data_IF_912486916423
#
_entry.id   IF_912486916423
#
_cell.length_a   1.000
_cell.length_b   1.000
_cell.length_c   1.000
_cell.angle_alpha   90.00
_cell.angle_beta   90.00
_cell.angle_gamma   90.00
#
_symmetry.space_group_name_H-M   'P 1'
#
loop_
_entity.id
_entity.type
_entity.pdbx_description
1 polymer ?
#
# COMPACT_ATOMS: atom_id res chain seq x y z
N UNK A 1 -25.38 16.24 -16.38
CA UNK A 1 -24.13 15.35 -15.74
C UNK A 1 -25.18 14.27 -14.80
N UNK A 2 -25.12 13.13 -15.79
CA UNK A 2 -25.31 12.25 -14.75
C UNK A 2 -24.61 11.47 -13.79
N UNK A 3 -25.11 11.96 -12.35
CA UNK A 3 -24.71 11.45 -10.98
C UNK A 3 -23.72 10.33 -11.30
N UNK A 4 -22.68 10.00 -11.16
CA UNK A 4 -21.92 8.68 -10.59
C UNK A 4 -20.91 8.40 -9.98
N UNK A 5 -20.61 7.21 -9.08
CA UNK A 5 -19.53 7.19 -8.18
C UNK A 5 -18.27 8.11 -7.79
N UNK A 6 -17.74 9.02 -9.05
CA UNK A 6 -16.71 9.85 -9.15
C UNK A 6 -17.28 11.35 -8.94
N UNK A 7 -18.39 11.58 -9.26
CA UNK A 7 -18.99 12.76 -9.19
C UNK A 7 -18.29 14.10 -8.64
N UNK A 8 -18.04 13.44 -6.87
CA UNK A 8 -17.87 14.73 -6.19
C UNK A 8 -15.80 14.54 -6.19
N UNK A 9 -15.61 13.24 -6.88
CA UNK A 9 -13.66 13.43 -7.34
C UNK A 9 -13.71 14.05 -8.37
N UNK A 10 -14.58 14.15 -9.07
CA UNK A 10 -14.73 14.62 -10.61
C UNK A 10 -14.19 16.14 -10.55
N UNK A 11 -15.22 16.78 -9.52
CA UNK A 11 -15.44 18.12 -9.58
C UNK A 11 -14.57 18.71 -8.52
N UNK A 12 -13.28 17.83 -7.81
CA UNK A 12 -12.30 18.33 -6.90
C UNK A 12 -10.88 18.88 -7.96
N UNK A 13 -10.84 17.39 -8.65
CA UNK A 13 -9.63 16.95 -9.60
C UNK A 13 -9.43 17.21 -10.92
N UNK A 14 -10.70 17.60 -11.87
CA UNK A 14 -11.08 17.38 -12.92
C UNK A 14 -11.47 15.96 -13.82
N UNK A 15 -11.39 16.00 -15.04
CA UNK A 15 -12.10 14.84 -15.71
C UNK A 15 -10.69 14.30 -15.92
N UNK A 16 -9.88 15.07 -16.94
CA UNK A 16 -8.72 14.58 -16.99
C UNK A 16 -7.80 13.82 -16.14
N UNK A 17 -7.78 14.42 -14.61
CA UNK A 17 -7.08 13.67 -13.91
C UNK A 17 -7.91 12.02 -12.92
N UNK A 18 -9.02 12.72 -13.07
CA UNK A 18 -10.24 11.12 -12.59
C UNK A 18 -9.74 10.05 -14.44
N UNK A 19 -9.57 10.88 -15.34
CA UNK A 19 -9.14 9.87 -16.50
C UNK A 19 -7.77 9.38 -16.07
N UNK A 20 -6.52 9.96 -15.65
CA UNK A 20 -5.64 9.46 -15.37
C UNK A 20 -6.03 8.22 -14.63
N UNK A 21 -6.56 8.59 -13.12
CA UNK A 21 -6.90 7.39 -11.96
C UNK A 21 -7.40 6.32 -12.61
N UNK A 22 -8.34 6.48 -13.73
CA UNK A 22 -9.16 4.87 -14.03
C UNK A 22 -8.22 4.57 -14.65
N UNK A 23 -6.89 4.77 -15.40
CA UNK A 23 -5.99 4.23 -16.05
C UNK A 23 -4.83 3.73 -15.56
N UNK A 24 -4.64 4.30 -13.85
CA UNK A 24 -3.37 3.72 -13.95
C UNK A 24 -3.66 2.33 -12.70
N UNK A 25 -2.50 1.79 -12.31
CA UNK A 25 -2.11 0.51 -12.30
C UNK A 25 -1.37 0.55 -11.00
N UNK A 26 -1.87 -0.17 -9.71
CA UNK A 26 -0.75 0.25 -8.78
C UNK A 26 -0.91 -1.48 -7.55
N UNK A 27 0.24 -1.58 -7.49
CA UNK A 27 0.24 -2.98 -6.74
C UNK A 27 0.50 -2.56 -5.31
N UNK A 28 0.12 -3.10 -3.98
CA UNK A 28 0.10 -2.78 -2.37
C UNK A 28 0.70 -4.05 -1.91
N UNK A 29 1.79 -4.15 -1.33
CA UNK A 29 2.11 -5.29 -0.99
C UNK A 29 1.97 -5.22 1.08
N UNK A 30 1.28 -6.05 1.58
CA UNK A 30 1.12 -5.90 2.75
C UNK A 30 -0.60 -5.46 2.56
N UNK A 31 -1.26 -5.98 3.24
CA UNK A 31 -2.84 -5.72 3.20
C UNK A 31 -3.18 -5.69 4.53
N UNK A 32 -2.34 -5.33 5.38
CA UNK A 32 -2.58 -4.97 7.27
C UNK A 32 -3.55 -4.09 7.52
N UNK A 33 -3.16 -3.26 8.54
CA UNK A 33 -3.92 -2.20 9.15
C UNK A 33 -3.48 -0.86 8.27
N UNK A 34 -2.75 -0.64 7.61
CA UNK A 34 -2.16 0.44 6.92
C UNK A 34 -2.42 -0.16 5.28
N UNK A 35 -2.31 -1.01 4.76
CA UNK A 35 -2.47 -1.37 3.45
C UNK A 35 -3.67 -1.96 3.75
N UNK A 36 -4.85 -2.01 4.41
CA UNK A 36 -6.08 -2.11 3.73
C UNK A 36 -6.94 -0.76 3.57
N UNK A 37 -6.42 -0.10 4.34
CA UNK A 37 -6.73 1.10 4.13
C UNK A 37 -6.21 2.32 3.19
N UNK A 38 -4.97 2.05 2.66
CA UNK A 38 -4.64 2.48 1.28
C UNK A 38 -5.49 1.78 0.21
N UNK A 39 -5.69 0.58 0.00
CA UNK A 39 -6.41 -0.29 -0.82
C UNK A 39 -8.18 0.51 -0.70
N UNK A 40 -8.59 0.40 0.49
CA UNK A 40 -9.80 0.88 0.24
C UNK A 40 -9.86 2.36 -0.82
N UNK A 41 -9.18 3.14 0.39
CA UNK A 41 -8.95 4.83 -0.11
C UNK A 41 -8.43 5.09 -2.01
N UNK A 42 -7.54 4.04 -2.51
CA UNK A 42 -7.20 4.16 -3.93
C UNK A 42 -8.43 3.65 -4.76
N UNK A 43 -9.28 2.46 -4.15
CA UNK A 43 -10.41 2.08 -4.95
C UNK A 43 -11.47 3.29 -4.83
N UNK A 44 -11.72 3.86 -4.16
CA UNK A 44 -12.98 4.79 -3.87
C UNK A 44 -11.87 6.11 -4.65
N UNK A 45 -11.00 6.26 -5.06
CA UNK A 45 -10.55 7.40 -5.46
C UNK A 45 -10.62 6.88 -7.49
N UNK A 46 -11.19 6.22 -7.49
CA UNK A 46 -11.17 5.91 -9.31
C UNK A 46 -9.72 4.65 -9.82
N UNK A 47 -9.20 4.32 -9.12
CA UNK A 47 -8.05 3.28 -9.50
C UNK A 47 -8.52 2.33 -10.07
N UNK A 48 -8.01 2.36 -11.57
CA UNK A 48 -8.40 1.25 -12.84
C UNK A 48 -8.28 -0.04 -12.22
N UNK A 49 -7.08 -0.65 -11.81
CA UNK A 49 -6.09 -1.57 -11.53
C UNK A 49 -5.47 -1.58 -10.25
N UNK A 50 -6.09 -2.36 -9.63
CA UNK A 50 -5.20 -2.99 -8.11
C UNK A 50 -4.56 -4.25 -8.12
N UNK A 51 -3.44 -4.61 -7.84
CA UNK A 51 -2.80 -5.92 -7.26
C UNK A 51 -2.24 -6.00 -5.71
N UNK A 52 -3.04 -7.11 -4.98
CA UNK A 52 -2.89 -7.19 -3.40
C UNK A 52 -2.00 -8.14 -3.36
N UNK A 53 -1.06 -8.11 -2.75
CA UNK A 53 0.01 -8.99 -2.46
C UNK A 53 0.17 -9.27 -0.94
N UNK A 54 -0.33 -10.55 0.11
CA UNK A 54 -0.45 -10.64 0.97
C UNK A 54 -0.54 -12.36 1.38
N UNK A 55 -0.16 -12.87 1.95
CA UNK A 55 -0.03 -14.37 2.70
C UNK A 55 -0.79 -14.59 3.70
N UNK A 56 -1.14 -13.80 4.55
CA UNK A 56 -1.74 -13.97 5.74
C UNK A 56 -2.90 -14.51 5.58
N UNK A 57 -3.79 -14.91 6.30
CA UNK A 57 -5.66 -14.86 6.82
C UNK A 57 -5.50 -14.22 7.96
N UNK A 58 -6.55 -14.14 8.00
CA UNK A 58 -7.63 -12.75 9.10
C UNK A 58 -7.37 -13.84 10.20
N UNK A 59 -6.37 -13.06 10.93
CA UNK A 59 -6.80 -13.31 12.88
C UNK A 59 -7.69 -12.56 13.77
N UNK A 60 -8.33 -13.09 14.68
CA UNK A 60 -9.61 -12.32 15.40
C UNK A 60 -8.62 -10.74 15.90
N UNK A 61 -7.46 -11.12 15.98
CA UNK A 61 -6.50 -9.70 16.35
C UNK A 61 -6.40 -8.57 15.49
N UNK A 62 -7.47 -8.61 14.18
CA UNK A 62 -7.20 -8.14 13.19
C UNK A 62 -7.92 -6.95 12.92
N UNK A 63 -9.20 -7.78 13.55
CA UNK A 63 -10.74 -6.54 13.60
C UNK A 63 -10.12 -5.22 14.11
N UNK A 64 -9.40 -4.99 14.77
CA UNK A 64 -9.61 -3.32 15.38
C UNK A 64 -9.37 -2.35 14.84
N UNK A 65 -8.37 -3.16 13.74
CA UNK A 65 -7.46 -1.87 13.07
C UNK A 65 -7.43 -2.28 10.96
N UNK A 66 -8.20 -3.54 10.28
CA UNK A 66 -7.67 -4.02 9.56
C UNK A 66 -9.38 -3.87 8.74
N UNK A 67 -9.76 -3.19 7.70
CA UNK A 67 -11.04 -2.86 7.11
C UNK A 67 -11.85 -4.13 6.66
N UNK A 68 -11.10 -5.33 6.09
CA UNK A 68 -11.52 -5.88 5.48
C UNK A 68 -11.45 -7.50 6.48
N UNK A 69 -11.45 -7.39 7.81
CA UNK A 69 -11.30 -8.34 8.77
C UNK A 69 -12.38 -7.85 9.91
N UNK A 70 -13.62 -8.87 9.57
CA UNK A 70 -14.68 -9.47 10.54
C UNK A 70 -15.08 -10.51 11.53
N UNK A 71 -15.47 -11.04 12.67
CA UNK A 71 -15.56 -11.90 12.89
C UNK A 71 -16.26 -13.25 12.10
N UNK A 72 -16.93 -12.84 11.07
CA UNK A 72 -17.19 -13.86 10.37
C UNK A 72 -16.17 -14.68 8.79
N UNK A 73 -15.19 -13.45 8.96
CA UNK A 73 -14.06 -13.93 8.13
C UNK A 73 -12.83 -14.72 8.92
N UNK A 74 -12.97 -14.70 9.79
CA UNK A 74 -11.42 -14.97 10.32
C UNK A 74 -10.85 -16.31 9.88
N UNK A 75 -9.68 -16.70 9.16
CA UNK A 75 -9.14 -17.72 8.95
C UNK A 75 -8.71 -17.69 7.41
N UNK A 76 -9.67 -17.08 6.58
CA UNK A 76 -9.79 -16.33 5.28
C UNK A 76 -8.80 -15.44 4.92
N UNK A 77 -8.58 -16.00 3.47
CA UNK A 77 -7.14 -14.94 2.87
C UNK A 77 -7.40 -13.35 3.38
N UNK A 78 -6.69 -12.78 3.21
CA UNK A 78 -6.69 -10.86 3.64
C UNK A 78 -7.07 -10.91 2.22
N UNK A 79 -6.27 -11.06 1.10
CA UNK A 79 -6.11 -10.70 0.13
C UNK A 79 -7.98 -10.76 -0.84
N UNK A 80 -8.51 -12.06 -0.54
CA UNK A 80 -9.65 -12.70 -0.93
C UNK A 80 -10.79 -11.49 -0.41
N UNK A 81 -10.82 -11.68 0.83
CA UNK A 81 -11.76 -10.50 1.64
C UNK A 81 -11.55 -8.93 1.61
N UNK A 82 -10.27 -8.85 0.89
CA UNK A 82 -9.96 -7.29 0.33
C UNK A 82 -10.71 -7.40 -0.68
N UNK A 83 -10.28 -8.36 -2.33
CA UNK A 83 -11.10 -8.33 -3.08
C UNK A 83 -12.21 -7.88 -3.38
N UNK A 84 -13.36 -9.06 -2.24
CA UNK A 84 -14.92 -8.76 -2.34
C UNK A 84 -15.01 -7.60 -1.63
N UNK A 85 -14.31 -6.88 -0.85
CA UNK A 85 -14.64 -5.63 -0.40
C UNK A 85 -14.56 -4.43 -1.66
N UNK A 86 -13.74 -4.83 -2.72
CA UNK A 86 -13.64 -3.75 -3.57
C UNK A 86 -14.32 -3.59 -4.54
N UNK A 87 -14.62 -5.04 -4.88
CA UNK A 87 -15.77 -5.61 -5.85
C UNK A 87 -17.44 -4.81 -5.77
N UNK A 88 -17.38 -4.38 -3.95
CA UNK A 88 -18.58 -3.71 -3.68
C UNK A 88 -18.92 -2.24 -3.38
N UNK A 89 -17.56 -1.78 -3.42
CA UNK A 89 -17.07 -0.44 -3.18
C UNK A 89 -17.26 -0.09 -5.38
N UNK A 90 -16.72 -0.96 -5.90
CA UNK A 90 -16.77 -0.89 -7.41
C UNK A 90 -16.15 -2.01 -8.35
N UNK A 91 -17.73 -2.32 -8.74
CA UNK A 91 -16.88 -3.79 -9.65
C UNK A 91 -15.60 -4.08 -10.99
N UNK A 92 -15.81 -2.15 -11.63
CA UNK A 92 -15.33 -2.19 -12.49
C UNK A 92 -13.69 -2.13 -12.42
N UNK A 93 -13.31 -1.90 -10.96
CA UNK A 93 -11.82 -2.27 -11.37
C UNK A 93 -11.26 -3.69 -11.03
N UNK A 94 -10.55 -3.86 -11.73
CA UNK A 94 -9.21 -4.89 -12.42
C UNK A 94 -8.62 -5.27 -10.99
N UNK A 95 -8.78 -6.42 -10.47
CA UNK A 95 -8.48 -6.64 -8.90
C UNK A 95 -7.67 -8.07 -9.15
N UNK A 96 -6.44 -8.00 -9.21
CA UNK A 96 -5.43 -9.02 -9.09
C UNK A 96 -4.95 -9.20 -7.58
N UNK A 97 -4.90 -10.94 -7.03
CA UNK A 97 -4.53 -11.24 -5.40
C UNK A 97 -3.40 -12.03 -5.67
N UNK A 98 -2.39 -11.85 -4.84
CA UNK A 98 -1.31 -12.84 -4.87
C UNK A 98 -1.17 -13.15 -3.45
N UNK A 99 -1.50 -14.79 -3.32
CA UNK A 99 -1.35 -15.10 -2.07
C UNK A 99 0.08 -15.65 -1.57
N UNK A 100 1.22 -14.70 -1.75
CA UNK A 100 2.15 -15.10 -1.46
C UNK A 100 3.31 -14.33 -0.50
N UNK A 101 4.39 -14.28 0.26
CA UNK A 101 5.39 -13.56 0.60
C UNK A 101 6.01 -13.20 -0.36
N UNK A 102 6.45 -12.01 -0.27
CA UNK A 102 7.44 -11.47 -0.93
C UNK A 102 9.25 -11.57 -0.45
N UNK A 103 9.35 -12.38 -1.05
CA UNK A 103 10.74 -12.71 -1.11
C UNK A 103 11.76 -12.58 -1.75
N UNK A 104 13.24 -12.70 -2.03
CA UNK A 104 14.48 -12.15 -2.59
C UNK A 104 14.14 -12.94 -4.12
N UNK A 105 13.49 -14.10 -3.87
CA UNK A 105 13.75 -14.96 -5.03
C UNK A 105 12.53 -14.68 -6.40
N UNK A 106 11.37 -14.18 -5.64
CA UNK A 106 9.87 -14.04 -6.62
C UNK A 106 9.60 -12.67 -6.75
N UNK A 107 10.68 -11.85 -6.65
CA UNK A 107 10.00 -10.10 -7.00
C UNK A 107 10.03 -10.00 -8.44
N UNK A 108 10.56 -11.15 -9.44
CA UNK A 108 10.56 -10.36 -10.55
C UNK A 108 9.42 -10.96 -10.58
N UNK A 109 8.73 -11.66 -10.80
CA UNK A 109 7.39 -12.52 -10.73
C UNK A 109 5.93 -11.70 -10.75
N UNK A 110 6.03 -10.87 -9.64
CA UNK A 110 5.46 -9.80 -9.94
C UNK A 110 5.29 -8.63 -11.07
N UNK A 111 6.30 -8.61 -11.76
CA UNK A 111 6.62 -7.63 -12.94
C UNK A 111 6.01 -6.26 -12.78
N UNK A 112 7.28 -6.10 -11.48
CA UNK A 112 6.50 -4.25 -11.58
C UNK A 112 7.03 -3.23 -11.98
N UNK A 113 7.19 -3.22 -13.15
CA UNK A 113 7.27 -2.24 -14.37
C UNK A 113 6.47 -2.27 -15.61
N UNK A 114 5.14 -3.14 -14.37
CA UNK A 114 3.63 -3.13 -15.38
C UNK A 114 2.70 -1.79 -14.61
N UNK A 115 3.50 -1.54 -13.49
CA UNK A 115 2.54 -0.89 -12.34
C UNK A 115 2.84 1.05 -12.71
N UNK A 116 2.04 1.49 -12.63
CA UNK A 116 2.29 3.14 -12.53
C UNK A 116 2.93 3.21 -11.25
N UNK A 117 3.22 2.55 -9.76
CA UNK A 117 2.96 2.95 -8.73
C UNK A 117 2.61 1.31 -7.80
N UNK A 118 3.97 1.56 -6.68
CA UNK A 118 4.06 0.28 -5.88
C UNK A 118 3.72 1.43 -4.34
N UNK A 119 3.01 0.92 -3.47
CA UNK A 119 2.60 0.79 -2.29
C UNK A 119 3.09 -0.06 -1.56
N UNK A 120 4.23 0.13 -0.55
CA UNK A 120 4.58 -0.59 0.24
C UNK A 120 4.24 -0.73 1.66
N UNK A 121 3.40 -1.83 2.33
CA UNK A 121 2.73 -1.23 3.51
C UNK A 121 3.20 -2.64 4.82
N UNK A 122 4.53 -3.34 4.11
CA UNK A 122 5.00 -4.73 4.65
C UNK A 122 5.86 -4.15 6.27
N UNK A 123 5.23 -5.46 7.05
CA UNK A 123 6.06 -4.71 8.51
C UNK A 123 7.30 -5.59 8.61
N UNK A 124 7.30 -6.35 7.44
CA UNK A 124 8.85 -7.77 7.44
C UNK A 124 10.34 -6.68 6.96
N UNK A 125 11.12 -6.14 7.63
CA UNK A 125 12.02 -5.55 7.46
C UNK A 125 12.84 -6.03 5.84
N UNK A 126 13.09 -7.60 5.86
CA UNK A 126 13.99 -7.68 4.65
C UNK A 126 13.15 -7.96 3.48
N UNK A 127 11.82 -8.13 3.52
CA UNK A 127 11.70 -8.26 2.55
C UNK A 127 10.66 -6.56 2.14
N UNK A 128 10.66 -6.01 3.10
CA UNK A 128 10.63 -3.81 2.66
C UNK A 128 11.89 -3.45 2.38
N UNK A 129 13.00 -4.02 2.72
CA UNK A 129 14.42 -3.93 1.82
C UNK A 129 15.10 -4.12 0.72
N UNK A 130 13.85 -5.59 0.37
CA UNK A 130 14.36 -5.89 -1.00
C UNK A 130 13.48 -5.06 -1.83
N UNK A 131 12.05 -5.05 -1.87
CA UNK A 131 11.28 -4.25 -2.63
C UNK A 131 11.72 -3.00 -2.86
N UNK A 132 12.36 -2.13 -1.52
CA UNK A 132 12.69 -0.52 -1.73
C UNK A 132 13.93 -0.65 -2.94
N UNK A 133 14.87 -1.75 -2.49
CA UNK A 133 16.22 -1.66 -3.42
C UNK A 133 15.54 -1.99 -4.87
N UNK A 134 14.74 -2.98 -5.29
CA UNK A 134 14.87 -3.57 -6.86
C UNK A 134 13.84 -2.10 -7.07
N UNK A 135 12.94 -1.73 -6.65
CA UNK A 135 12.36 -0.31 -7.26
C UNK A 135 13.30 0.88 -7.49
N UNK A 136 14.36 1.25 -6.91
CA UNK A 136 14.61 1.96 -6.86
C UNK A 136 15.94 1.94 -7.90
N UNK A 137 16.40 0.71 -8.23
CA UNK A 137 17.35 0.24 -9.18
C UNK A 137 16.56 -0.03 -10.68
N UNK A 138 15.53 0.04 -10.51
CA UNK A 138 15.03 -0.33 -11.82
C UNK A 138 14.30 1.19 -11.82
N UNK A 139 13.90 2.12 -11.45
CA UNK A 139 13.15 3.34 -11.56
C UNK A 139 11.78 3.68 -11.44
N UNK A 140 11.52 2.62 -10.26
CA UNK A 140 9.74 2.35 -9.99
C UNK A 140 9.43 3.32 -9.05
N UNK A 141 8.49 4.02 -9.42
CA UNK A 141 7.57 4.71 -8.30
C UNK A 141 7.26 3.77 -7.11
N UNK A 142 7.67 4.01 -6.28
CA UNK A 142 7.74 3.04 -4.73
C UNK A 142 7.12 4.70 -3.21
N UNK A 143 6.12 4.61 -2.85
CA UNK A 143 5.99 4.66 -1.28
C UNK A 143 6.12 3.55 -0.21
N UNK A 144 6.72 3.97 0.87
CA UNK A 144 6.84 2.68 1.82
C UNK A 144 6.20 3.62 3.19
N UNK A 145 5.57 2.61 3.47
CA UNK A 145 4.77 3.17 5.26
C UNK A 145 5.98 2.72 6.37
N UNK A 146 6.47 3.76 6.92
CA UNK A 146 6.92 3.22 8.48
C UNK A 146 6.17 2.56 9.20
N UNK A 147 6.84 3.06 11.04
CA UNK A 147 6.17 2.35 11.73
C UNK A 147 4.60 2.91 11.87
N UNK A 148 3.51 2.45 12.05
CA UNK A 148 2.61 3.03 12.53
C UNK A 148 1.29 2.35 14.00
N UNK A 149 2.37 1.52 14.60
CA UNK A 149 2.05 0.86 15.95
C UNK A 149 2.59 1.83 16.73
N UNK A 150 1.49 1.93 17.83
CA UNK A 150 1.72 2.67 18.91
C UNK A 150 1.50 4.15 18.70
N UNK A 151 0.73 4.87 17.71
CA UNK A 151 0.61 5.82 17.37
C UNK A 151 -1.22 6.18 17.78
N UNK A 152 -0.79 7.27 18.77
CA UNK A 152 -2.27 7.96 19.12
C UNK A 152 -2.78 9.44 18.38
N UNK A 153 -1.68 10.42 17.93
CA UNK A 153 -1.98 11.42 17.15
C UNK A 153 -1.94 11.20 15.60
N UNK A 154 -2.82 10.91 14.87
CA UNK A 154 -2.86 11.15 13.42
C UNK A 154 -2.56 12.07 12.59
N UNK A 155 -2.37 13.91 13.45
CA UNK A 155 -2.03 14.57 12.43
C UNK A 155 -0.53 14.91 12.92
N UNK A 156 0.27 13.47 13.52
CA UNK A 156 1.81 13.41 13.07
C UNK A 156 1.97 12.67 12.47
N UNK A 157 1.54 11.90 11.44
CA UNK A 157 1.84 11.50 10.10
C UNK A 157 2.16 12.60 9.19
N UNK A 158 3.45 11.99 8.70
CA UNK A 158 4.13 13.17 7.29
C UNK A 158 4.68 12.33 6.08
N UNK A 159 4.31 12.56 4.98
CA UNK A 159 4.95 12.39 3.91
C UNK A 159 6.16 12.79 3.82
N UNK A 160 7.46 11.94 3.72
CA UNK A 160 9.23 12.52 3.83
C UNK A 160 9.91 12.05 2.64
N UNK A 161 10.96 12.20 2.64
CA UNK A 161 12.21 11.52 2.27
C UNK A 161 12.48 10.65 3.96
N UNK A 162 13.29 9.33 3.30
CA UNK A 162 13.54 8.63 4.44
C UNK A 162 14.82 9.43 5.75
N UNK A 163 15.76 9.80 4.45
CA UNK A 163 16.43 11.13 5.24
C UNK A 163 16.10 11.56 5.92
N UNK A 164 15.14 12.54 6.34
CA UNK A 164 14.37 13.63 6.92
C UNK A 164 13.85 13.00 8.34
N UNK A 165 13.56 11.58 8.12
CA UNK A 165 12.30 10.86 8.69
C UNK A 165 13.33 10.97 10.38
N UNK A 166 12.58 11.07 11.32
CA UNK A 166 12.91 11.01 12.81
C UNK A 166 11.97 10.31 13.78
N UNK A 167 12.69 10.15 15.00
CA UNK A 167 11.92 9.14 15.96
C UNK A 167 11.27 7.93 15.64
N UNK A 168 10.74 7.62 14.54
CA UNK A 168 10.37 6.17 14.37
C UNK A 168 11.25 5.18 14.12
N UNK A 169 11.68 4.03 15.41
CA UNK A 169 12.38 3.21 14.86
C UNK A 169 12.95 2.58 13.75
N UNK A 170 11.18 2.09 13.20
CA UNK A 170 11.35 1.24 12.06
C UNK A 170 11.93 2.05 10.47
N UNK A 171 11.95 3.63 10.93
CA UNK A 171 12.55 4.15 9.44
C UNK A 171 13.91 4.44 10.16
N UNK A 172 14.30 4.44 11.18
CA UNK A 172 15.95 4.40 11.41
C UNK A 172 16.66 3.38 11.13
N UNK A 173 16.25 1.94 11.49
CA UNK A 173 16.60 0.43 10.86
C UNK A 173 16.96 0.50 8.83
N UNK A 174 15.79 1.36 8.50
CA UNK A 174 15.39 1.19 7.13
C UNK A 174 16.15 1.86 6.58
N UNK A 175 16.49 3.46 7.43
CA UNK A 175 17.19 4.18 6.02
C UNK A 175 18.86 3.61 6.34
N UNK A 176 19.23 3.35 7.69
CA UNK A 176 20.51 2.42 7.59
C UNK A 176 20.69 1.50 6.88
N UNK A 177 19.99 0.34 6.26
CA UNK A 177 20.03 -0.33 5.90
C UNK A 177 19.77 -0.11 4.28
N UNK A 178 19.20 1.02 3.94
CA UNK A 178 19.48 1.52 2.91
C UNK A 178 20.64 2.01 2.10
N UNK A 179 21.46 3.06 3.43
CA UNK A 179 22.40 3.82 3.06
C UNK A 179 23.43 2.53 2.66
N UNK A 180 23.60 1.00 3.47
CA UNK A 180 24.73 0.24 2.91
C UNK A 180 24.59 -0.38 1.58
N UNK A 181 23.35 -0.20 1.31
CA UNK A 181 22.69 -0.91 -0.26
C UNK A 181 23.01 0.08 -1.30
N UNK A 182 23.50 1.71 -1.06
CA UNK A 182 23.38 2.92 -2.03
C UNK A 182 21.52 2.98 -2.14
N UNK A 183 21.21 3.23 -1.68
CA UNK A 183 19.30 3.88 -2.08
C UNK A 183 19.86 5.07 -1.51
N UNK A 184 19.34 6.31 -2.24
CA UNK A 184 19.77 7.59 -2.10
C UNK A 184 18.94 8.40 -1.12
N UNK A 185 17.20 8.12 -1.73
CA UNK A 185 16.00 8.42 -1.57
C UNK A 185 15.09 7.25 -1.22
N UNK A 186 13.85 7.89 -0.83
CA UNK A 186 12.91 6.90 -0.38
C UNK A 186 11.54 7.74 -0.08
N UNK A 187 10.31 7.59 -0.91
CA UNK A 187 9.30 8.44 -0.65
C UNK A 187 9.07 7.76 0.58
N UNK A 188 8.39 7.76 1.87
CA UNK A 188 7.99 7.27 2.99
C UNK A 188 6.82 8.38 3.49
N UNK A 189 6.26 7.24 4.81
CA UNK A 189 4.90 8.17 5.12
C UNK A 189 5.26 7.26 6.82
N UNK A 190 6.04 8.42 7.50
CA UNK A 190 6.05 8.50 9.29
C UNK A 190 5.70 8.74 10.12
N UNK A 191 5.32 8.67 11.14
CA UNK A 191 4.54 9.60 12.80
C UNK A 191 5.89 9.86 13.19
N UNK A 192 6.18 11.05 13.30
CA UNK A 192 7.15 12.16 14.46
C UNK A 192 6.75 11.97 15.95
N UNK A 193 6.23 11.31 16.76
CA UNK A 193 5.02 10.76 17.44
C UNK A 193 6.32 10.05 18.65
N UNK A 194 6.55 10.42 19.68
CA UNK A 194 7.91 9.83 20.63
C UNK A 194 6.94 8.46 21.32
#
# INVERSE_FOLDING_TARGET
MENNIYTRTELLIGQDSLNTLKNSKVIVFGIGGVGSFTVESLCRCGIGEISLVDFDTIDITNINRQIHAFICNVGKYKVDEMKKRIELINPDIKVNIFKVKLEKDNIDSFNLKYYDYVVDAIDTITSKIYLIKYCYENNIKIISAMGAGNKMDPTRFKVSDINKTSVCPLARVIRRELKKIGVKKLKCVYSDEI
#
